data_IF_292211259203
#
_entry.id   IF_292211259203
#
_cell.length_a   1.000
_cell.length_b   1.000
_cell.length_c   1.000
_cell.angle_alpha   90.00
_cell.angle_beta   90.00
_cell.angle_gamma   90.00
#
_symmetry.space_group_name_H-M   'P 1'
#
loop_
_entity.id
_entity.type
_entity.pdbx_description
1 polymer ?
#
# COMPACT_ATOMS: atom_id res chain seq x y z
N UNK A 1 23.26 7.36 16.18
CA UNK A 1 23.06 5.70 16.10
C UNK A 1 22.79 5.77 14.78
N UNK A 2 23.66 5.11 13.58
CA UNK A 2 23.41 5.06 12.09
C UNK A 2 22.97 4.13 11.97
N UNK A 3 22.40 3.76 10.35
CA UNK A 3 21.94 1.96 9.76
C UNK A 3 19.84 2.37 9.85
N UNK A 4 19.59 3.25 8.89
CA UNK A 4 18.64 2.63 7.77
C UNK A 4 19.00 3.35 6.88
N UNK A 5 19.61 3.45 5.77
CA UNK A 5 19.60 3.67 4.17
C UNK A 5 19.29 2.29 3.56
N UNK A 6 18.02 2.35 2.84
CA UNK A 6 17.38 1.21 2.31
C UNK A 6 18.12 0.78 0.87
N UNK A 7 18.03 -0.37 0.80
CA UNK A 7 19.02 -0.98 -0.14
C UNK A 7 18.64 -0.96 -1.50
N UNK A 8 17.86 0.41 -1.75
CA UNK A 8 17.38 0.62 -3.22
C UNK A 8 17.91 1.81 -3.77
N UNK A 9 19.21 2.53 -3.01
CA UNK A 9 19.99 3.54 -3.97
C UNK A 9 21.24 2.72 -4.63
N UNK A 10 21.39 1.93 -4.20
CA UNK A 10 22.64 1.73 -4.95
C UNK A 10 23.04 1.36 -6.58
N UNK A 11 21.98 0.79 -7.10
CA UNK A 11 22.29 0.42 -8.59
C UNK A 11 21.76 0.80 -9.59
N UNK A 12 21.60 2.53 -9.08
CA UNK A 12 20.37 3.04 -10.29
C UNK A 12 21.16 4.51 -10.30
N UNK A 13 21.59 4.99 -11.12
CA UNK A 13 22.56 6.42 -11.59
C UNK A 13 21.04 7.18 -11.31
N UNK A 14 21.01 7.61 -10.36
CA UNK A 14 20.63 9.29 -10.23
C UNK A 14 19.58 9.58 -11.53
N UNK A 15 18.05 9.26 -10.77
CA UNK A 15 16.92 10.37 -11.53
C UNK A 15 16.82 11.77 -11.63
N UNK A 16 17.09 12.39 -12.35
CA UNK A 16 17.05 14.11 -12.59
C UNK A 16 15.57 14.38 -12.22
N UNK A 17 14.73 15.05 -11.34
CA UNK A 17 13.84 15.38 -10.66
C UNK A 17 13.00 15.04 -9.19
N UNK A 18 14.06 14.46 -8.40
CA UNK A 18 13.16 14.61 -6.59
C UNK A 18 13.55 16.02 -6.43
N UNK A 19 12.26 16.76 -6.11
CA UNK A 19 12.24 18.17 -5.34
C UNK A 19 12.18 17.63 -4.07
N UNK A 20 12.72 18.47 -2.78
CA UNK A 20 12.50 18.19 -1.33
C UNK A 20 11.29 18.44 -1.20
N UNK A 21 10.71 18.19 0.47
CA UNK A 21 9.28 18.32 0.28
C UNK A 21 9.36 19.87 1.35
N UNK A 22 7.91 20.39 1.08
CA UNK A 22 8.00 21.74 1.58
C UNK A 22 8.04 21.84 2.96
N UNK A 23 8.29 22.38 3.62
CA UNK A 23 8.24 22.98 5.62
C UNK A 23 7.18 23.45 6.15
N UNK A 24 7.07 23.11 7.54
CA UNK A 24 5.40 23.28 8.12
C UNK A 24 5.07 24.66 8.27
N UNK A 25 3.65 24.61 8.25
CA UNK A 25 2.75 26.04 8.29
C UNK A 25 2.59 26.80 9.93
N UNK A 26 2.95 27.63 10.62
CA UNK A 26 2.68 28.51 11.80
C UNK A 26 0.86 28.83 12.06
N UNK A 27 0.98 28.60 13.15
CA UNK A 27 -0.18 28.54 13.96
C UNK A 27 -1.03 29.59 13.75
N UNK A 28 -2.27 29.70 13.74
CA UNK A 28 -3.23 31.18 13.88
C UNK A 28 -3.72 31.11 15.38
N UNK A 29 -3.92 32.20 15.96
CA UNK A 29 -4.42 32.47 17.27
C UNK A 29 -5.79 32.58 16.48
N UNK A 30 -6.72 32.30 18.07
CA UNK A 30 -8.29 32.47 18.01
C UNK A 30 -9.05 34.03 18.86
N UNK A 31 -9.18 34.87 18.89
CA UNK A 31 -9.44 36.01 19.35
C UNK A 31 -11.26 35.67 20.27
N UNK A 32 -11.47 35.06 21.35
CA UNK A 32 -12.64 35.61 22.06
C UNK A 32 -13.41 36.33 22.54
N UNK A 33 -14.77 36.86 21.99
CA UNK A 33 -15.38 38.06 21.82
C UNK A 33 -16.79 37.49 23.59
N UNK A 34 -17.21 38.93 24.10
CA UNK A 34 -17.10 38.56 25.34
C UNK A 34 -18.81 38.51 25.53
N UNK A 35 -19.49 37.55 26.29
CA UNK A 35 -21.01 36.90 25.78
C UNK A 35 -21.51 38.41 26.90
N UNK A 36 -22.67 39.08 26.65
CA UNK A 36 -23.78 39.84 27.26
C UNK A 36 -24.26 38.82 27.55
N UNK A 37 -25.29 39.01 28.75
CA UNK A 37 -26.02 38.09 29.31
C UNK A 37 -27.38 39.13 29.72
N UNK A 38 -28.23 39.19 29.39
CA UNK A 38 -29.31 39.48 29.10
C UNK A 38 -30.88 38.71 29.81
N UNK A 39 -31.22 38.69 31.18
CA UNK A 39 -32.27 38.07 32.13
C UNK A 39 -33.65 39.21 30.81
N UNK A 40 -34.76 38.78 31.50
CA UNK A 40 -35.28 37.52 32.43
C UNK A 40 -36.82 37.92 31.74
N UNK A 41 -37.50 36.52 31.60
CA UNK A 41 -39.11 36.23 31.63
C UNK A 41 -40.40 37.12 30.22
N UNK A 42 -40.71 35.82 30.05
CA UNK A 42 -42.42 36.16 30.35
C UNK A 42 -42.88 34.98 29.01
N UNK A 43 -43.35 34.14 29.67
CA UNK A 43 -45.01 33.81 28.83
C UNK A 43 -44.38 33.18 27.65
N UNK A 44 -44.36 32.30 27.91
CA UNK A 44 -44.13 31.05 26.09
C UNK A 44 -45.74 30.56 26.22
N UNK A 45 -47.16 30.95 25.61
CA UNK A 45 -47.88 30.66 25.11
C UNK A 45 -48.00 29.46 24.54
N UNK A 46 -48.81 28.40 24.93
CA UNK A 46 -48.92 26.81 24.43
C UNK A 46 -48.88 26.81 22.81
N UNK A 47 -49.03 27.57 22.05
CA UNK A 47 -49.55 27.79 20.78
C UNK A 47 -47.90 27.76 20.12
N UNK A 48 -46.69 28.28 20.88
CA UNK A 48 -45.05 28.36 20.56
C UNK A 48 -44.42 27.29 20.76
N UNK A 49 -45.32 26.41 22.33
CA UNK A 49 -44.90 24.72 22.39
C UNK A 49 -45.12 23.65 21.40
N UNK A 50 -46.54 23.91 20.76
CA UNK A 50 -47.08 23.41 20.00
C UNK A 50 -45.91 23.45 18.31
N UNK A 51 -45.77 24.42 18.28
CA UNK A 51 -45.14 24.71 16.98
C UNK A 51 -43.51 24.12 16.97
N UNK A 52 -43.05 24.66 17.91
CA UNK A 52 -42.00 24.11 18.22
C UNK A 52 -41.66 22.77 18.23
N UNK A 53 -42.48 21.96 19.13
CA UNK A 53 -42.39 20.54 18.96
C UNK A 53 -42.92 20.22 17.56
N UNK A 54 -43.80 20.74 16.52
CA UNK A 54 -44.62 20.25 15.32
C UNK A 54 -42.67 20.28 14.34
N UNK A 55 -42.07 21.70 14.75
CA UNK A 55 -40.73 21.38 13.82
C UNK A 55 -39.95 20.43 14.45
N UNK A 56 -39.67 20.37 15.61
CA UNK A 56 -38.69 19.43 16.08
C UNK A 56 -39.30 18.31 15.23
N UNK A 57 -40.45 17.85 15.76
CA UNK A 57 -41.04 16.29 14.66
C UNK A 57 -41.04 16.26 13.09
N UNK A 58 -40.98 17.22 12.44
CA UNK A 58 -41.07 17.64 11.12
C UNK A 58 -39.64 17.41 11.04
N UNK A 59 -38.31 18.20 11.31
CA UNK A 59 -36.92 17.62 10.99
C UNK A 59 -36.64 16.90 11.37
N UNK A 60 -37.11 15.80 12.46
CA UNK A 60 -36.41 14.75 12.97
C UNK A 60 -36.99 13.60 12.63
N UNK A 61 -37.94 13.38 11.38
CA UNK A 61 -38.49 12.66 11.06
C UNK A 61 -37.78 12.59 9.53
N UNK A 62 -37.41 13.68 8.95
CA UNK A 62 -36.55 13.63 8.17
C UNK A 62 -34.40 12.97 7.96
N UNK A 63 -34.93 13.16 9.02
CA UNK A 63 -33.46 13.19 9.50
C UNK A 63 -33.09 12.01 9.80
N UNK A 64 -33.96 10.71 10.16
CA UNK A 64 -33.43 9.08 10.17
C UNK A 64 -33.51 8.14 9.08
N UNK A 65 -34.55 9.01 7.66
CA UNK A 65 -34.07 8.60 6.29
C UNK A 65 -32.80 8.58 5.45
N UNK A 66 -31.92 9.49 6.11
CA UNK A 66 -30.70 10.32 5.53
C UNK A 66 -29.45 9.81 6.60
N UNK A 67 -29.87 8.51 6.45
CA UNK A 67 -27.88 7.81 7.32
C UNK A 67 -28.29 6.93 6.31
N UNK A 68 -27.73 7.56 5.42
CA UNK A 68 -27.13 7.02 4.14
C UNK A 68 -26.29 5.98 4.55
N UNK A 69 -26.61 4.40 4.44
CA UNK A 69 -25.70 3.41 4.85
C UNK A 69 -24.49 3.46 4.04
N UNK A 70 -23.14 4.08 4.75
CA UNK A 70 -21.56 4.03 4.70
C UNK A 70 -21.32 2.86 4.38
N UNK A 71 -21.25 1.35 3.65
CA UNK A 71 -21.02 0.51 3.48
C UNK A 71 -19.51 0.83 3.78
N UNK A 72 -18.71 0.23 4.54
CA UNK A 72 -17.35 0.13 5.05
C UNK A 72 -16.36 0.11 3.51
N UNK A 73 -16.04 1.19 3.28
CA UNK A 73 -15.14 0.69 2.14
C UNK A 73 -14.25 -0.31 2.36
N UNK A 74 -14.51 -1.09 1.47
CA UNK A 74 -13.41 -2.81 2.05
C UNK A 74 -11.78 -2.01 1.52
N UNK A 75 -11.65 -2.22 2.71
CA UNK A 75 -9.76 -1.50 2.50
C UNK A 75 -8.90 -2.31 1.32
N UNK A 76 -9.18 -2.00 0.48
CA UNK A 76 -8.16 -2.72 -0.44
C UNK A 76 -6.44 -2.55 0.07
N UNK A 77 -5.87 -3.52 0.03
CA UNK A 77 -4.52 -3.56 0.36
C UNK A 77 -3.55 -4.82 -0.87
N UNK A 78 -3.30 -3.83 -1.12
CA UNK A 78 -2.64 -4.29 -2.52
C UNK A 78 -0.68 -3.76 -2.48
N UNK A 79 -0.25 -4.78 -3.07
CA UNK A 79 1.68 -5.10 -3.33
C UNK A 79 1.60 -5.18 -5.01
N UNK A 80 2.63 -4.17 -5.44
CA UNK A 80 2.71 -4.42 -6.84
C UNK A 80 4.65 -3.83 -7.05
N UNK A 81 4.81 -5.03 -7.57
CA UNK A 81 6.33 -5.12 -7.55
C UNK A 81 6.67 -5.13 -8.94
N UNK A 82 7.74 -4.44 -9.73
CA UNK A 82 8.51 -4.59 -10.90
C UNK A 82 9.58 -4.80 -10.75
N UNK A 83 10.13 -5.72 -12.02
CA UNK A 83 11.34 -6.33 -12.21
C UNK A 83 11.93 -5.60 -13.42
N UNK A 84 13.23 -5.70 -13.63
CA UNK A 84 13.44 -4.56 -15.05
C UNK A 84 14.75 -5.25 -15.01
N UNK A 85 15.48 -5.54 -16.24
CA UNK A 85 16.97 -5.52 -16.47
C UNK A 85 17.11 -4.98 -17.89
N UNK A 86 18.57 -4.48 -17.86
CA UNK A 86 19.34 -4.02 -18.38
C UNK A 86 20.63 -5.18 -18.94
N UNK A 87 20.81 -5.88 -20.17
CA UNK A 87 21.62 -6.75 -20.86
C UNK A 87 22.51 -6.26 -21.30
N UNK A 88 22.50 -4.77 -21.99
CA UNK A 88 23.78 -4.29 -22.43
C UNK A 88 24.44 -3.15 -21.28
N UNK A 89 24.06 -2.85 -19.87
CA UNK A 89 24.94 -2.47 -18.96
C UNK A 89 25.06 -3.57 -17.99
N UNK A 90 24.58 -4.62 -17.82
CA UNK A 90 24.10 -5.39 -16.77
C UNK A 90 23.58 -5.42 -15.49
N UNK A 91 22.74 -4.24 -15.63
CA UNK A 91 22.17 -3.85 -14.54
C UNK A 91 20.76 -4.44 -14.18
N UNK A 92 20.33 -4.76 -13.46
CA UNK A 92 18.91 -5.28 -12.93
C UNK A 92 18.50 -4.29 -12.17
N UNK A 93 17.24 -3.80 -11.74
CA UNK A 93 16.13 -3.18 -11.19
C UNK A 93 14.62 -3.78 -10.66
N UNK A 94 14.33 -3.26 -9.30
CA UNK A 94 13.37 -3.89 -8.86
C UNK A 94 12.49 -2.48 -8.03
N UNK A 95 11.34 -2.34 -8.32
CA UNK A 95 10.75 -1.68 -7.49
C UNK A 95 9.05 -2.19 -6.91
N UNK A 96 8.47 -1.71 -5.07
CA UNK A 96 7.54 -2.29 -5.01
C UNK A 96 6.62 -1.34 -4.26
N UNK A 97 5.31 -1.12 -4.72
CA UNK A 97 4.88 -0.48 -3.92
C UNK A 97 3.88 -1.07 -3.34
N UNK A 98 3.30 -0.97 -1.55
CA UNK A 98 2.43 -1.71 -0.88
C UNK A 98 2.17 -0.40 0.15
N UNK A 99 0.76 -0.84 1.49
CA UNK A 99 1.11 -0.29 2.57
C UNK A 99 1.47 -1.20 3.59
N UNK A 100 2.13 -1.97 3.30
CA UNK A 100 2.91 -2.78 3.94
C UNK A 100 4.05 -1.53 4.64
N UNK A 101 5.03 -1.35 5.46
CA UNK A 101 5.90 -0.88 5.80
C UNK A 101 7.05 -1.49 5.58
N UNK A 102 8.33 -0.66 4.06
CA UNK A 102 9.24 -1.30 4.32
C UNK A 102 9.33 -2.45 3.38
N UNK A 103 8.64 -2.41 3.07
CA UNK A 103 7.98 -3.80 1.98
C UNK A 103 9.03 -4.31 1.07
N UNK A 104 10.11 -3.19 0.29
CA UNK A 104 11.31 -3.27 -0.24
C UNK A 104 11.97 -4.43 -0.08
N UNK A 105 12.32 -4.28 1.63
CA UNK A 105 13.07 -5.37 2.23
C UNK A 105 12.46 -6.82 1.97
N UNK A 106 11.37 -6.98 1.98
CA UNK A 106 10.72 -7.84 2.11
C UNK A 106 10.59 -8.79 0.75
N UNK A 107 9.80 -8.14 -0.12
CA UNK A 107 9.57 -8.58 -1.01
C UNK A 107 10.54 -8.98 -2.40
N UNK A 108 11.98 -8.19 -2.34
CA UNK A 108 12.58 -8.67 -3.04
C UNK A 108 13.97 -8.97 -3.61
N UNK A 109 14.58 -9.54 -3.92
CA UNK A 109 16.14 -9.66 -4.68
C UNK A 109 16.38 -9.30 -6.02
N UNK A 110 18.08 -9.09 -6.05
CA UNK A 110 17.98 -8.64 -7.00
C UNK A 110 20.14 -8.37 -7.16
N UNK A 111 20.67 -9.15 -8.12
CA UNK A 111 22.10 -9.21 -8.22
C UNK A 111 22.37 -8.75 -9.74
N UNK A 112 23.17 -7.43 -9.64
CA UNK A 112 24.00 -6.84 -10.87
C UNK A 112 24.36 -8.47 -11.67
N UNK A 113 24.67 -8.23 -13.08
CA UNK A 113 24.65 -9.76 -14.14
C UNK A 113 24.45 -10.57 -14.37
N UNK A 114 23.35 -11.28 -12.67
CA UNK A 114 22.27 -12.58 -12.63
C UNK A 114 20.96 -12.23 -13.52
N UNK A 115 19.97 -11.08 -12.39
CA UNK A 115 18.61 -10.71 -12.23
C UNK A 115 17.83 -10.81 -11.27
N UNK A 116 16.90 -11.04 -10.99
CA UNK A 116 15.92 -10.55 -9.88
C UNK A 116 14.57 -11.36 -9.44
N UNK A 117 14.52 -11.70 -8.30
CA UNK A 117 13.24 -12.43 -7.91
C UNK A 117 12.34 -10.94 -7.09
N UNK A 118 10.90 -11.06 -7.24
CA UNK A 118 9.60 -10.70 -6.78
C UNK A 118 9.12 -12.07 -5.79
N UNK A 119 9.33 -12.20 -4.37
CA UNK A 119 8.11 -13.41 -3.99
C UNK A 119 7.35 -12.10 -2.94
N UNK A 120 6.45 -12.41 -3.75
CA UNK A 120 5.14 -11.45 -2.92
C UNK A 120 4.05 -12.17 -2.67
N UNK A 121 2.71 -11.99 -1.56
CA UNK A 121 1.49 -12.91 -1.15
C UNK A 121 1.85 -14.50 -0.82
N UNK A 122 2.02 -14.03 0.22
CA UNK A 122 2.37 -15.60 1.26
C UNK A 122 4.21 -16.00 0.90
N UNK A 123 5.13 -14.38 1.28
CA UNK A 123 5.90 -14.68 1.29
C UNK A 123 7.03 -15.66 1.84
N UNK A 124 8.08 -15.80 0.98
CA UNK A 124 9.16 -17.03 1.70
C UNK A 124 10.16 -16.35 1.52
N UNK A 125 11.18 -16.18 2.32
CA UNK A 125 12.69 -15.11 2.38
C UNK A 125 13.56 -16.23 2.41
N UNK A 126 13.64 -17.57 2.53
CA UNK A 126 14.83 -18.19 2.18
C UNK A 126 14.95 -18.46 0.33
N UNK A 127 13.87 -18.13 -0.35
CA UNK A 127 13.85 -18.02 -1.68
C UNK A 127 14.44 -17.35 -2.51
N UNK A 128 15.18 -15.91 -1.95
CA UNK A 128 15.69 -14.83 -2.61
C UNK A 128 16.94 -15.38 -3.23
N UNK A 129 17.79 -15.74 -2.15
CA UNK A 129 19.23 -16.33 -2.72
C UNK A 129 19.67 -16.94 -3.54
N UNK A 130 18.72 -18.39 -2.94
CA UNK A 130 18.84 -19.53 -3.65
C UNK A 130 17.88 -19.41 -5.10
N UNK A 131 17.38 -19.13 -5.54
CA UNK A 131 16.69 -18.38 -6.95
C UNK A 131 17.45 -17.37 -7.56
N UNK A 132 18.47 -16.70 -7.16
CA UNK A 132 19.17 -15.91 -7.77
C UNK A 132 20.92 -17.00 -7.87
N UNK A 133 20.99 -17.76 -7.31
CA UNK A 133 22.05 -18.86 -7.47
C UNK A 133 21.77 -19.47 -8.55
N UNK A 134 20.23 -19.91 -8.80
CA UNK A 134 20.10 -20.87 -10.11
C UNK A 134 20.18 -20.09 -11.02
N UNK A 135 19.30 -18.86 -11.13
CA UNK A 135 20.00 -18.10 -12.25
C UNK A 135 21.62 -17.61 -12.91
N UNK A 136 22.16 -17.73 -11.53
CA UNK A 136 23.83 -17.49 -11.96
C UNK A 136 24.24 -18.91 -12.45
N UNK A 137 23.57 -19.81 -12.07
CA UNK A 137 24.22 -21.50 -12.96
C UNK A 137 23.28 -21.49 -14.38
N UNK A 138 22.41 -20.35 -14.78
CA UNK A 138 21.83 -20.19 -15.89
C UNK A 138 20.73 -20.78 -16.31
N UNK A 139 19.81 -21.05 -14.82
CA UNK A 139 18.31 -22.04 -15.00
C UNK A 139 17.89 -20.78 -15.53
N UNK A 140 16.79 -21.56 -16.13
CA UNK A 140 15.69 -20.16 -17.14
C UNK A 140 14.53 -20.11 -16.10
N UNK A 141 14.16 -19.04 -15.66
CA UNK A 141 13.06 -18.41 -14.86
C UNK A 141 12.11 -19.38 -14.30
N UNK A 142 10.93 -19.99 -15.24
CA UNK A 142 10.10 -20.70 -15.44
C UNK A 142 11.37 -22.27 -14.66
N UNK A 143 12.17 -22.68 -14.73
CA UNK A 143 12.28 -23.85 -14.27
C UNK A 143 12.83 -23.51 -13.04
N UNK A 144 13.47 -22.19 -12.21
CA UNK A 144 13.25 -21.49 -10.76
C UNK A 144 12.14 -21.68 -9.94
N UNK A 145 11.10 -20.76 -11.30
CA UNK A 145 9.97 -20.77 -10.19
C UNK A 145 9.06 -22.27 -9.93
N UNK A 146 9.48 -23.17 -11.00
CA UNK A 146 8.94 -25.00 -10.93
C UNK A 146 9.80 -25.15 -9.64
N UNK A 147 11.40 -25.51 -9.33
CA UNK A 147 12.28 -25.44 -8.42
C UNK A 147 11.21 -25.34 -7.27
N UNK A 148 11.33 -24.11 -7.07
CA UNK A 148 10.58 -23.44 -5.56
C UNK A 148 9.41 -24.00 -5.09
N UNK A 149 8.13 -24.12 -6.28
CA UNK A 149 7.47 -24.30 -5.99
C UNK A 149 7.06 -26.46 -5.81
N UNK A 150 8.07 -26.58 -6.21
CA UNK A 150 7.78 -28.10 -6.43
C UNK A 150 7.19 -29.12 -5.33
N UNK A 151 7.71 -28.69 -3.91
CA UNK A 151 7.40 -29.12 -2.69
C UNK A 151 6.61 -27.95 -1.56
N UNK A 152 6.52 -26.91 -2.34
CA UNK A 152 5.84 -25.92 -1.36
C UNK A 152 4.42 -26.75 -0.67
N UNK A 153 3.50 -26.58 -0.12
CA UNK A 153 2.49 -27.21 0.62
C UNK A 153 1.93 -25.70 -0.09
N UNK A 154 2.24 -24.58 0.08
CA UNK A 154 1.16 -23.05 0.03
C UNK A 154 1.42 -22.56 -1.29
N UNK A 155 1.86 -23.33 -2.43
CA UNK A 155 2.43 -22.95 -3.84
C UNK A 155 0.79 -22.11 -4.69
N UNK A 156 -0.24 -22.46 -4.13
CA UNK A 156 -1.28 -22.16 -4.77
C UNK A 156 -1.75 -20.18 -3.88
N UNK A 157 -0.82 -20.36 -2.23
CA UNK A 157 -1.15 -18.65 -2.41
C UNK A 157 -0.13 -18.17 -2.66
N UNK A 158 0.94 -18.51 -3.26
CA UNK A 158 2.49 -17.92 -3.85
C UNK A 158 1.84 -16.84 -4.95
N UNK A 159 2.21 -15.60 -5.02
CA UNK A 159 2.70 -14.89 -5.86
C UNK A 159 4.19 -14.95 -6.56
N UNK A 160 4.78 -15.10 -7.72
CA UNK A 160 6.69 -15.07 -8.10
C UNK A 160 6.54 -14.46 -9.30
N UNK A 161 7.79 -13.55 -9.13
CA UNK A 161 8.02 -12.86 -10.60
C UNK A 161 9.29 -13.44 -10.73
N UNK A 162 9.80 -13.78 -11.68
CA UNK A 162 11.34 -13.81 -12.01
C UNK A 162 11.79 -13.42 -13.03
N UNK A 163 12.82 -12.86 -13.49
CA UNK A 163 13.71 -11.91 -14.67
C UNK A 163 15.17 -12.48 -14.18
N UNK A 164 15.67 -12.98 -15.68
CA UNK A 164 17.43 -13.60 -15.98
C UNK A 164 17.82 -12.23 -16.26
N UNK A 165 19.41 -12.07 -16.90
CA UNK A 165 20.01 -10.80 -17.33
C UNK A 165 19.88 -11.18 -19.02
N UNK A 166 19.74 -12.13 -19.27
CA UNK A 166 19.01 -11.97 -21.09
C UNK A 166 17.66 -11.49 -21.08
N UNK A 167 17.05 -11.29 -20.40
CA UNK A 167 15.62 -10.42 -20.41
C UNK A 167 14.41 -11.59 -20.42
N UNK A 168 15.15 -12.72 -20.24
CA UNK A 168 13.85 -14.00 -20.20
C UNK A 168 12.78 -13.68 -18.43
N UNK A 169 11.55 -13.64 -18.25
CA UNK A 169 11.15 -13.78 -17.33
C UNK A 169 9.85 -14.52 -16.99
N UNK A 170 9.31 -14.97 -15.87
CA UNK A 170 8.52 -16.37 -15.82
C UNK A 170 7.26 -15.44 -14.51
N UNK A 171 6.65 -15.98 -14.31
CA UNK A 171 5.64 -15.32 -13.13
C UNK A 171 4.55 -16.70 -12.83
N UNK A 172 4.53 -16.68 -11.39
CA UNK A 172 3.52 -17.42 -10.90
C UNK A 172 2.54 -16.72 -9.77
N UNK A 173 1.52 -16.71 -10.15
CA UNK A 173 -0.01 -16.36 -10.10
C UNK A 173 -0.47 -17.40 -8.68
N UNK A 174 -1.11 -16.67 -7.75
CA UNK A 174 -2.13 -17.56 -6.67
C UNK A 174 -3.21 -18.31 -7.40
N UNK A 175 -4.16 -19.47 -7.27
CA UNK A 175 -5.29 -19.58 -7.75
C UNK A 175 -6.32 -20.19 -6.33
N UNK A 176 -5.83 -19.81 -5.16
CA UNK A 176 -6.50 -19.82 -4.11
C UNK A 176 -6.59 -18.77 -3.44
N UNK A 177 -6.04 -17.26 -4.19
CA UNK A 177 -5.78 -16.12 -3.21
C UNK A 177 -7.79 -15.83 -2.98
N UNK A 178 -7.65 -15.19 -1.21
CA UNK A 178 -9.34 -14.94 -0.64
C UNK A 178 -9.66 -13.84 -2.07
N UNK A 179 -10.89 -13.45 -1.99
CA UNK A 179 -11.21 -12.16 -2.95
C UNK A 179 -10.48 -10.68 -2.46
N UNK A 180 -10.11 -10.13 -3.31
CA UNK A 180 -9.31 -9.25 -2.98
C UNK A 180 -9.76 -8.37 -1.35
N UNK A 181 -8.46 -8.33 -0.37
CA UNK A 181 -8.56 -7.92 0.69
C UNK A 181 -7.58 -6.33 1.26
#
# INVERSE_FOLDING_TARGET
>A
MSFWFCRWCCCWPRWPGCSPPPSPIAPMSVATSPRKRFATESLMSSRHLLIALGVLLFNGLGLAAAVAEERPREEITATFSILAVDPETGTVGMAVASKYPAVGKVVGYVRAGVGGICTQHYHVPAWGEPALDALAAGAPPEQVIADLLRDDPGREMRQLAVIDMSGRAAVHNPTTAPPAS
#
